data_IF_428860527631
#
_entry.id   IF_428860527631
#
_cell.length_a   1.000
_cell.length_b   1.000
_cell.length_c   1.000
_cell.angle_alpha   90.00
_cell.angle_beta   90.00
_cell.angle_gamma   90.00
#
_symmetry.space_group_name_H-M   'P 1'
#
loop_
_entity.id
_entity.type
_entity.pdbx_description
1 polymer ?
#
# COMPACT_ATOMS: atom_id res chain seq x y z
N UNK A 1 -23.70 -7.85 70.77
CA UNK A 1 -24.26 -7.31 69.58
C UNK A 1 -23.06 -6.84 68.83
N UNK A 2 -22.71 -7.33 67.78
CA UNK A 2 -21.25 -7.36 66.65
C UNK A 2 -21.04 -8.37 65.88
N UNK A 3 -21.89 -8.37 64.54
CA UNK A 3 -21.32 -9.44 63.67
C UNK A 3 -21.90 -9.07 62.42
N UNK A 4 -21.86 -7.40 62.28
CA UNK A 4 -23.54 -7.44 60.64
C UNK A 4 -22.60 -6.31 60.43
N UNK A 5 -21.42 -5.76 60.01
CA UNK A 5 -20.27 -4.90 59.31
C UNK A 5 -19.23 -4.82 58.59
N UNK A 6 -19.39 -5.98 58.25
CA UNK A 6 -17.82 -6.39 57.47
C UNK A 6 -18.33 -7.22 55.53
N UNK A 7 -19.68 -7.69 55.57
CA UNK A 7 -19.78 -8.05 54.39
C UNK A 7 -20.78 -7.68 53.66
N UNK A 8 -20.41 -6.53 53.52
CA UNK A 8 -21.22 -4.79 52.84
C UNK A 8 -20.32 -4.63 51.30
N UNK A 9 -19.04 -4.81 52.23
CA UNK A 9 -17.84 -3.63 51.82
C UNK A 9 -16.92 -4.16 50.70
N UNK A 10 -16.53 -5.59 50.86
CA UNK A 10 -16.06 -5.75 49.59
C UNK A 10 -16.76 -6.54 48.19
N UNK A 11 -18.12 -6.31 48.00
CA UNK A 11 -18.33 -7.06 46.94
C UNK A 11 -18.61 -5.47 46.19
N UNK A 12 -18.71 -4.57 46.46
CA UNK A 12 -18.87 -3.13 45.75
C UNK A 12 -17.48 -2.92 45.13
N UNK A 13 -16.48 -2.45 45.44
CA UNK A 13 -15.03 -2.42 45.09
C UNK A 13 -14.04 -3.38 44.22
N UNK A 14 -14.83 -5.03 43.91
CA UNK A 14 -14.39 -5.86 43.16
C UNK A 14 -15.49 -5.42 42.15
N UNK A 15 -16.74 -5.03 42.18
CA UNK A 15 -17.52 -4.84 40.46
C UNK A 15 -17.23 -3.58 39.93
N UNK A 16 -16.91 -2.67 40.58
CA UNK A 16 -15.75 -1.57 39.83
C UNK A 16 -14.83 -1.77 39.08
N UNK A 17 -14.11 -2.31 39.72
CA UNK A 17 -12.48 -2.62 39.28
C UNK A 17 -12.67 -3.92 37.65
N UNK A 18 -13.82 -5.06 38.02
CA UNK A 18 -13.91 -5.33 36.82
C UNK A 18 -14.43 -4.60 35.81
N UNK A 19 -15.49 -3.18 35.76
CA UNK A 19 -16.11 -2.87 34.68
C UNK A 19 -15.53 -1.33 34.30
N UNK A 20 -14.22 -1.49 34.64
CA UNK A 20 -13.27 -0.40 34.52
C UNK A 20 -12.15 -1.23 33.79
N UNK A 21 -11.86 -2.83 33.97
CA UNK A 21 -10.80 -3.40 33.50
C UNK A 21 -11.44 -3.66 31.93
N UNK A 22 -12.77 -4.07 31.61
CA UNK A 22 -13.60 -4.51 30.85
C UNK A 22 -13.49 -3.47 29.36
N UNK A 23 -13.48 -2.37 30.65
CA UNK A 23 -13.33 -0.92 29.47
C UNK A 23 -12.18 -0.67 28.33
N UNK A 24 -11.39 -1.06 29.22
CA UNK A 24 -10.04 -0.89 28.39
C UNK A 24 -9.59 -1.62 27.35
N UNK A 25 -10.11 -2.63 27.05
CA UNK A 25 -10.11 -4.11 26.00
C UNK A 25 -10.65 -3.89 24.69
N UNK A 26 -11.86 -2.56 24.68
CA UNK A 26 -12.38 -2.63 23.36
C UNK A 26 -11.44 -1.50 22.20
N UNK A 27 -10.38 -0.81 22.25
CA UNK A 27 -9.76 -0.14 21.50
C UNK A 27 -8.92 -0.72 20.97
N UNK A 28 -8.36 -2.74 20.75
CA UNK A 28 -7.73 -3.12 19.50
C UNK A 28 -8.32 -2.41 18.32
N UNK A 29 -8.72 -1.69 17.71
CA UNK A 29 -9.12 -2.26 16.31
C UNK A 29 -8.49 -0.83 15.73
N UNK A 30 -7.15 -0.84 15.38
CA UNK A 30 -6.70 -0.51 14.25
C UNK A 30 -5.01 -1.17 14.38
N UNK A 31 -5.08 -2.46 13.69
CA UNK A 31 -3.33 -3.10 13.97
C UNK A 31 -3.05 -2.36 12.69
N UNK A 32 -2.08 -1.48 12.52
CA UNK A 32 -1.10 -0.98 11.64
C UNK A 32 -0.41 -2.24 10.81
N UNK A 33 -0.66 -2.09 9.48
CA UNK A 33 -0.96 -3.66 9.41
C UNK A 33 1.05 -3.23 8.31
N UNK A 34 1.17 -1.78 8.98
CA UNK A 34 2.26 -1.64 8.16
C UNK A 34 3.52 -2.34 9.03
N UNK A 35 4.32 -3.03 7.82
CA UNK A 35 5.67 -3.50 8.95
C UNK A 35 6.63 -1.91 8.98
N UNK A 36 7.11 -1.87 10.45
CA UNK A 36 8.02 -0.64 10.48
C UNK A 36 9.06 -0.70 10.32
N UNK A 37 9.98 -2.20 10.44
CA UNK A 37 10.69 -2.58 9.85
C UNK A 37 11.52 -2.44 8.60
N UNK A 38 10.31 -2.74 7.59
CA UNK A 38 10.31 -2.53 6.11
C UNK A 38 10.88 -0.78 6.09
N UNK A 39 9.36 0.19 6.49
CA UNK A 39 9.32 1.66 6.35
C UNK A 39 10.94 2.02 6.59
N UNK A 40 11.34 1.36 8.21
CA UNK A 40 12.60 2.12 8.58
C UNK A 40 14.05 1.80 7.38
N UNK A 41 13.88 0.49 6.67
CA UNK A 41 15.09 -0.16 6.01
C UNK A 41 14.73 0.97 4.41
N UNK A 42 13.49 1.36 4.35
CA UNK A 42 12.90 2.04 2.98
C UNK A 42 14.13 3.60 3.29
N UNK A 43 13.59 3.78 4.31
CA UNK A 43 14.31 5.83 4.70
C UNK A 43 15.84 5.04 4.96
N UNK A 44 16.15 3.87 4.77
CA UNK A 44 18.01 4.16 5.08
C UNK A 44 18.39 4.05 3.88
N UNK A 45 17.37 2.83 2.95
CA UNK A 45 18.16 2.83 1.89
C UNK A 45 17.89 4.25 0.57
N UNK A 46 16.58 5.05 0.78
CA UNK A 46 16.17 5.64 -0.11
C UNK A 46 16.73 7.20 0.39
N UNK A 47 17.61 8.07 -1.02
CA UNK A 47 17.82 9.16 -0.35
C UNK A 47 16.84 10.81 0.04
N UNK A 48 15.77 10.16 0.47
CA UNK A 48 14.49 10.70 0.96
C UNK A 48 14.29 11.05 -0.64
N UNK A 49 13.50 10.48 -1.54
CA UNK A 49 12.94 11.13 -2.58
C UNK A 49 11.88 11.66 -2.89
N UNK A 50 12.37 13.16 -3.20
CA UNK A 50 11.40 13.73 -3.63
C UNK A 50 10.23 14.11 -4.32
N UNK A 51 9.50 14.69 -4.94
CA UNK A 51 8.96 15.47 -6.18
C UNK A 51 8.05 14.22 -6.58
N UNK A 52 7.37 13.14 -5.87
CA UNK A 52 7.08 11.81 -6.58
C UNK A 52 5.72 12.24 -7.04
N UNK A 53 4.55 13.33 -6.71
CA UNK A 53 3.63 13.14 -7.13
C UNK A 53 3.84 14.26 -8.71
N UNK A 54 4.73 14.64 -8.82
CA UNK A 54 5.28 15.54 -9.86
C UNK A 54 5.61 14.59 -10.72
N UNK A 55 6.43 13.48 -10.49
CA UNK A 55 7.40 12.77 -11.62
C UNK A 55 6.09 11.19 -11.50
N UNK A 56 4.98 10.73 -10.99
CA UNK A 56 4.01 10.24 -11.13
C UNK A 56 3.45 11.01 -12.25
N UNK A 57 2.71 12.01 -12.41
CA UNK A 57 2.47 13.04 -13.26
C UNK A 57 2.82 13.25 -14.85
N UNK A 58 4.11 13.00 -14.31
CA UNK A 58 5.12 13.11 -15.79
C UNK A 58 5.08 11.66 -16.61
N UNK A 59 4.92 10.71 -15.44
CA UNK A 59 5.43 9.75 -16.20
C UNK A 59 4.17 9.21 -17.07
N UNK A 60 2.76 9.82 -16.85
CA UNK A 60 1.93 9.85 -17.60
C UNK A 60 0.97 8.56 -17.00
N UNK A 61 -0.20 7.99 -18.11
CA UNK A 61 -0.35 6.61 -17.82
C UNK A 61 0.76 5.54 -17.41
N UNK A 62 0.78 4.90 -17.02
CA UNK A 62 1.37 3.48 -16.52
C UNK A 62 1.09 2.51 -16.38
N UNK A 63 1.38 1.14 -16.19
CA UNK A 63 1.36 -0.24 -16.02
C UNK A 63 2.06 -1.17 -14.68
N UNK A 64 1.59 -1.75 -14.17
CA UNK A 64 1.79 -2.75 -13.23
C UNK A 64 2.82 -3.60 -13.93
N UNK A 65 4.47 -3.80 -14.16
CA UNK A 65 5.14 -5.13 -14.34
C UNK A 65 5.41 -6.03 -13.13
N UNK A 66 5.78 -5.36 -11.97
CA UNK A 66 5.87 -6.55 -10.73
C UNK A 66 4.32 -6.48 -9.62
N UNK A 67 3.80 -7.49 -9.42
CA UNK A 67 2.78 -7.91 -8.59
C UNK A 67 3.22 -8.94 -7.84
N UNK A 68 2.72 -9.04 -6.03
CA UNK A 68 2.49 -9.76 -5.51
C UNK A 68 1.76 -11.18 -6.33
N UNK A 69 2.08 -12.44 -5.81
CA UNK A 69 1.46 -13.54 -6.38
C UNK A 69 -0.01 -14.01 -5.73
N UNK A 70 0.31 -13.52 -4.33
CA UNK A 70 -0.91 -13.51 -3.67
C UNK A 70 -2.26 -12.16 -4.44
N UNK A 71 -1.54 -11.49 -4.86
CA UNK A 71 -2.60 -10.19 -5.51
C UNK A 71 -3.25 -10.52 -6.66
N UNK A 72 -2.54 -11.38 -7.34
CA UNK A 72 -2.64 -12.15 -8.73
C UNK A 72 -3.96 -12.95 -8.51
N UNK A 73 -4.91 -12.54 -8.80
CA UNK A 73 -6.60 -13.38 -9.40
C UNK A 73 -5.57 -14.00 -10.52
N UNK A 74 -5.76 -15.09 -10.89
CA UNK A 74 -5.49 -15.80 -12.38
C UNK A 74 -6.21 -15.08 -13.58
N UNK A 75 -7.33 -14.09 -13.16
CA UNK A 75 -8.47 -13.92 -14.26
C UNK A 75 -7.34 -12.33 -14.44
N UNK A 76 -6.57 -11.52 -13.58
CA UNK A 76 -6.33 -10.55 -14.57
C UNK A 76 -5.09 -10.83 -15.39
N UNK A 77 -5.15 -9.78 -16.55
CA UNK A 77 -4.20 -9.61 -17.31
C UNK A 77 -3.55 -8.72 -17.17
N UNK A 78 -3.81 -7.38 -16.66
CA UNK A 78 -2.94 -5.89 -16.71
C UNK A 78 -3.67 -5.11 -15.37
N UNK A 79 -2.86 -4.01 -15.16
CA UNK A 79 -3.23 -2.91 -13.97
C UNK A 79 -2.23 -1.97 -14.70
N UNK A 80 -3.67 -0.82 -15.04
CA UNK A 80 -2.81 0.28 -15.50
C UNK A 80 -3.28 1.62 -14.63
N UNK A 81 -2.65 2.59 -14.75
CA UNK A 81 -2.54 3.53 -13.48
C UNK A 81 -2.25 4.70 -14.16
N UNK A 82 -2.65 5.99 -13.47
CA UNK A 82 -2.63 7.15 -14.16
C UNK A 82 -2.97 8.15 -12.43
N UNK A 83 -2.15 9.44 -12.69
CA UNK A 83 -2.17 10.49 -11.68
C UNK A 83 -2.68 12.17 -12.55
N UNK A 84 -3.46 12.51 -12.09
CA UNK A 84 -3.70 13.64 -12.45
C UNK A 84 -2.38 14.78 -12.33
N UNK A 85 -2.79 15.81 -12.65
CA UNK A 85 -2.31 16.96 -12.36
C UNK A 85 -1.62 17.12 -10.29
N UNK A 86 -0.47 17.79 -10.20
CA UNK A 86 -0.76 17.75 -8.54
C UNK A 86 -1.04 18.65 -8.26
N UNK A 87 -1.57 19.36 -7.30
CA UNK A 87 -2.43 20.39 -6.74
C UNK A 87 -1.85 20.61 -5.06
N UNK A 88 -0.84 21.38 -4.60
CA UNK A 88 -1.14 21.39 -2.97
C UNK A 88 -0.48 20.38 -2.44
N UNK A 89 0.06 19.31 -3.03
CA UNK A 89 1.05 18.28 -2.62
C UNK A 89 0.35 17.44 -2.69
N UNK A 90 -1.08 17.39 -3.53
CA UNK A 90 -1.89 16.31 -3.86
C UNK A 90 -2.71 15.88 -5.02
N UNK A 91 -2.94 14.78 -5.22
CA UNK A 91 -3.47 14.66 -7.20
C UNK A 91 -4.48 13.92 -6.96
N UNK A 92 -5.72 13.11 -7.53
CA UNK A 92 -6.49 12.43 -8.34
C UNK A 92 -5.62 11.49 -8.52
N UNK A 93 -5.89 10.28 -8.24
CA UNK A 93 -5.17 8.91 -9.11
C UNK A 93 -6.33 7.93 -9.26
N UNK A 94 -6.15 6.61 -10.26
CA UNK A 94 -6.80 5.83 -10.52
C UNK A 94 -5.86 4.49 -11.03
N UNK A 95 -6.68 3.26 -10.50
CA UNK A 95 -5.95 2.05 -11.00
C UNK A 95 -7.01 1.36 -12.05
N UNK A 96 -6.53 0.90 -13.07
CA UNK A 96 -7.80 -0.04 -14.05
C UNK A 96 -7.36 -1.75 -13.92
N UNK A 97 -8.23 -2.16 -13.11
CA UNK A 97 -7.84 -3.85 -13.73
C UNK A 97 -8.31 -4.33 -14.79
N UNK A 98 -7.94 -4.68 -15.69
CA UNK A 98 -8.29 -5.36 -17.26
C UNK A 98 -8.13 -6.65 -16.98
N UNK A 99 -9.23 -7.76 -17.40
CA UNK A 99 -9.09 -9.23 -17.23
C UNK A 99 -8.85 -9.79 -18.48
N UNK A 100 -8.36 -11.50 -18.30
CA UNK A 100 -7.85 -12.37 -19.25
C UNK A 100 -9.21 -12.36 -20.16
N UNK A 101 -10.35 -12.83 -19.77
CA UNK A 101 -12.34 -13.20 -19.72
C UNK A 101 -12.55 -11.72 -20.21
N UNK A 102 -12.73 -11.48 -21.46
CA UNK A 102 -13.87 -10.29 -21.78
C UNK A 102 -14.80 -10.29 -21.69
N UNK A 103 -15.35 -11.44 -21.03
CA UNK A 103 -16.91 -10.91 -20.43
C UNK A 103 -16.62 -9.98 -19.41
N UNK A 104 -15.32 -10.25 -18.23
CA UNK A 104 -15.62 -9.06 -17.35
C UNK A 104 -15.04 -7.83 -17.41
N UNK A 105 -16.11 -7.03 -17.56
CA UNK A 105 -16.09 -5.19 -17.83
C UNK A 105 -14.52 -4.77 -16.73
N UNK A 106 -13.58 -4.04 -17.02
CA UNK A 106 -12.71 -3.33 -16.71
C UNK A 106 -12.81 -2.86 -15.17
N UNK A 107 -12.55 -3.16 -14.35
CA UNK A 107 -12.39 -2.10 -13.13
C UNK A 107 -11.75 -1.38 -12.49
N UNK A 108 -12.79 -0.06 -12.27
CA UNK A 108 -11.43 1.56 -12.04
C UNK A 108 -11.83 1.73 -11.08
N UNK A 109 -10.79 1.91 -10.11
CA UNK A 109 -10.40 2.49 -8.87
C UNK A 109 -10.15 3.71 -8.41
N UNK A 110 -10.94 4.70 -8.28
CA UNK A 110 -10.82 6.28 -8.31
C UNK A 110 -9.83 6.67 -6.76
N UNK A 111 -8.79 7.39 -6.09
CA UNK A 111 -8.39 7.75 -5.04
C UNK A 111 -7.79 9.28 -5.11
N UNK A 112 -7.68 9.81 -4.04
CA UNK A 112 -6.81 10.92 -4.03
C UNK A 112 -5.45 10.48 -3.53
N UNK A 113 -4.53 10.59 -3.98
CA UNK A 113 -3.34 10.49 -3.28
C UNK A 113 -2.60 11.64 -2.64
N UNK A 114 -1.76 11.86 -1.72
CA UNK A 114 -1.27 12.62 -0.90
C UNK A 114 0.36 12.90 -0.32
N UNK A 115 1.19 13.60 -1.08
CA UNK A 115 2.29 13.61 -0.91
C UNK A 115 2.82 13.98 0.69
N UNK A 116 4.03 13.07 1.43
CA UNK A 116 4.24 13.22 2.44
C UNK A 116 5.94 13.92 2.34
N UNK A 117 6.50 12.76 2.85
CA UNK A 117 7.82 13.13 2.65
C UNK A 117 9.00 11.99 2.12
N UNK A 118 10.15 12.09 1.84
CA UNK A 118 10.80 10.84 1.39
C UNK A 118 10.47 9.98 0.45
N UNK A 119 9.50 10.16 -0.05
CA UNK A 119 9.00 8.62 -0.88
C UNK A 119 7.70 8.20 -0.49
N UNK A 120 7.50 9.00 0.71
CA UNK A 120 5.97 8.27 1.09
C UNK A 120 5.04 9.72 0.65
N UNK A 121 3.63 8.15 0.36
CA UNK A 121 2.52 9.01 -0.25
C UNK A 121 1.22 8.21 0.55
N UNK A 122 0.09 9.11 0.70
CA UNK A 122 -0.81 8.67 1.55
C UNK A 122 -2.11 8.22 0.38
N UNK A 123 -2.74 6.99 0.00
CA UNK A 123 -3.63 7.07 -0.79
C UNK A 123 -5.07 6.82 0.16
N UNK A 124 -5.80 7.47 -0.43
CA UNK A 124 -7.46 8.34 0.22
C UNK A 124 -8.51 7.84 -0.38
N UNK A 125 -9.07 6.57 -0.30
CA UNK A 125 -9.54 5.85 -1.20
C UNK A 125 -11.20 6.27 -0.95
N UNK A 126 -12.55 6.54 -1.72
CA UNK A 126 -13.68 6.92 -1.73
C UNK A 126 -14.45 6.17 -0.67
N UNK A 127 -15.16 6.48 0.21
CA UNK A 127 -16.21 6.06 0.51
C UNK A 127 -16.29 4.31 0.49
N UNK A 128 -16.89 4.17 -1.12
CA UNK A 128 -16.82 2.84 -1.41
C UNK A 128 -16.30 1.77 -1.26
N UNK A 129 -14.84 2.07 -1.40
CA UNK A 129 -13.58 1.13 -1.18
C UNK A 129 -13.43 0.93 0.47
N UNK A 130 -13.63 1.57 1.20
CA UNK A 130 -13.59 1.92 2.77
C UNK A 130 -11.81 1.55 2.93
N UNK A 131 -11.02 1.76 2.87
CA UNK A 131 -9.75 2.09 3.25
C UNK A 131 -8.49 3.01 2.63
N UNK A 132 -7.61 2.78 3.58
CA UNK A 132 -6.78 4.17 3.34
C UNK A 132 -5.05 3.24 2.80
N UNK A 133 -4.34 3.53 1.90
CA UNK A 133 -2.89 2.71 1.95
C UNK A 133 -2.11 3.66 2.24
N UNK A 134 -0.78 3.22 2.41
CA UNK A 134 0.46 4.15 2.72
C UNK A 134 1.57 3.31 1.32
N UNK A 135 1.86 4.39 0.51
CA UNK A 135 2.95 3.80 -0.13
C UNK A 135 4.32 4.57 0.10
N UNK A 136 5.53 3.80 -0.35
CA UNK A 136 6.98 4.07 0.03
C UNK A 136 7.33 3.66 -1.46
N UNK A 137 7.55 4.91 -2.32
CA UNK A 137 9.06 4.87 -3.06
C UNK A 137 10.47 4.40 -2.68
N UNK A 138 10.54 3.39 -3.01
CA UNK A 138 11.96 3.02 -3.04
C UNK A 138 13.06 3.74 -4.20
N UNK A 139 11.91 3.78 -5.52
CA UNK A 139 13.23 4.50 -6.04
C UNK A 139 12.22 4.77 -7.54
N UNK A 140 11.93 6.13 -7.53
CA UNK A 140 11.00 6.71 -8.75
C UNK A 140 12.49 7.47 -10.06
N UNK A 141 12.15 7.02 -11.23
CA UNK A 141 12.77 7.77 -12.35
C UNK A 141 11.53 8.01 -13.22
N UNK A 142 12.00 8.78 -14.57
CA UNK A 142 10.83 9.22 -15.68
C UNK A 142 10.06 8.71 -15.92
N UNK A 143 10.27 7.18 -16.22
CA UNK A 143 9.52 6.15 -16.60
C UNK A 143 9.57 4.97 -16.24
N UNK A 144 10.11 4.17 -14.75
CA UNK A 144 10.11 3.31 -13.81
C UNK A 144 10.24 3.78 -12.69
N UNK A 145 8.88 2.84 -11.77
CA UNK A 145 9.06 3.31 -9.88
C UNK A 145 9.17 1.68 -9.36
N UNK A 146 9.61 1.65 -8.25
CA UNK A 146 9.15 0.66 -7.14
C UNK A 146 9.10 1.14 -5.90
N UNK A 147 7.95 0.43 -5.24
CA UNK A 147 6.96 0.80 -4.59
C UNK A 147 6.99 -0.43 -3.15
N UNK A 148 7.04 0.17 -1.90
CA UNK A 148 6.16 -0.36 -1.53
C UNK A 148 4.95 -0.15 -0.73
N UNK A 149 3.96 -0.92 -0.93
CA UNK A 149 2.59 -0.63 -0.15
C UNK A 149 1.87 -1.29 0.89
N UNK A 150 1.54 -0.48 2.24
CA UNK A 150 0.46 -1.01 3.02
C UNK A 150 -0.16 -0.71 3.93
N UNK A 151 -1.87 -1.50 4.20
CA UNK A 151 -2.85 -1.08 4.43
C UNK A 151 -2.88 -0.43 5.79
N UNK A 152 -3.71 0.54 5.84
CA UNK A 152 -3.69 0.92 7.28
C UNK A 152 -5.64 1.12 8.13
N UNK A 153 -6.28 0.04 7.13
CA UNK A 153 -7.58 -0.23 7.26
C UNK A 153 -8.62 -1.03 6.48
N UNK A 154 -9.74 -1.22 6.59
CA UNK A 154 -10.76 -1.53 5.26
C UNK A 154 -10.24 -3.09 4.68
N UNK A 155 -10.83 -2.42 3.13
CA UNK A 155 -10.96 -3.89 2.43
C UNK A 155 -9.33 -3.75 1.61
N UNK A 156 -8.67 -3.12 1.61
CA UNK A 156 -7.30 -2.62 0.72
C UNK A 156 -6.73 -3.80 1.18
N UNK A 157 -5.56 -4.70 -0.07
CA UNK A 157 -5.07 -5.30 -0.02
C UNK A 157 -3.57 -5.43 0.67
N UNK A 158 -3.40 -6.57 1.28
CA UNK A 158 -2.13 -6.51 1.86
C UNK A 158 -1.01 -5.75 1.88
N UNK A 159 -0.14 -5.69 2.59
CA UNK A 159 1.04 -5.44 2.43
C UNK A 159 1.92 -5.86 0.81
N UNK A 160 2.58 -5.23 0.54
CA UNK A 160 2.67 -5.34 -0.91
C UNK A 160 3.94 -4.66 -1.87
N UNK A 161 5.56 -5.46 -2.27
CA UNK A 161 5.95 -4.58 -3.55
C UNK A 161 5.84 -4.95 -4.63
N UNK A 162 5.76 -3.70 -5.41
CA UNK A 162 5.41 -3.68 -7.07
C UNK A 162 6.64 -2.66 -7.74
N UNK A 163 6.66 -2.62 -9.32
CA UNK A 163 7.35 -1.94 -9.86
C UNK A 163 5.98 -1.58 -11.11
N UNK A 164 6.16 -0.19 -11.39
CA UNK A 164 5.28 0.23 -12.34
C UNK A 164 6.68 0.86 -14.08
N UNK A 165 5.80 0.70 -14.60
CA UNK A 165 6.28 1.52 -15.83
C UNK A 165 5.42 2.35 -16.78
N UNK A 166 6.19 3.82 -17.34
CA UNK A 166 5.52 4.30 -18.40
C UNK A 166 5.01 4.00 -19.36
N UNK A 167 3.37 4.01 -20.25
CA UNK A 167 2.83 3.53 -21.33
C UNK A 167 3.61 3.92 -22.55
N UNK A 168 3.28 5.77 -21.96
CA UNK A 168 3.68 6.34 -23.73
C UNK A 168 5.22 6.60 -23.89
N UNK A 169 6.04 5.50 -23.11
CA UNK A 169 7.47 5.44 -23.04
C UNK A 169 7.62 4.05 -22.95
N UNK A 170 7.44 3.08 -23.96
CA UNK A 170 8.19 2.38 -24.00
C UNK A 170 9.35 1.68 -23.96
N UNK A 171 10.04 0.93 -22.98
CA UNK A 171 11.35 0.87 -22.69
C UNK A 171 11.67 -0.51 -23.48
N UNK A 172 12.26 -0.94 -23.89
CA UNK A 172 13.05 -2.18 -24.60
C UNK A 172 13.43 -3.11 -23.55
N UNK A 173 13.13 -4.08 -24.02
CA UNK A 173 12.94 -5.26 -23.25
C UNK A 173 14.27 -5.46 -21.71
N UNK A 174 15.46 -4.89 -22.62
CA UNK A 174 16.69 -5.24 -21.66
C UNK A 174 16.60 -4.01 -20.28
N UNK A 175 16.19 -2.84 -20.62
CA UNK A 175 16.10 -1.57 -19.69
C UNK A 175 14.98 -2.20 -18.80
N UNK A 176 13.51 -2.74 -19.49
CA UNK A 176 12.69 -2.85 -18.55
C UNK A 176 13.13 -4.39 -17.55
N UNK A 177 13.83 -5.01 -18.14
CA UNK A 177 14.19 -6.10 -17.01
C UNK A 177 15.04 -5.73 -16.27
N UNK A 178 15.88 -5.12 -16.36
CA UNK A 178 16.83 -4.67 -16.01
C UNK A 178 16.22 -3.60 -14.56
N UNK A 179 15.04 -2.67 -14.90
CA UNK A 179 14.07 -2.02 -14.25
C UNK A 179 13.62 -2.67 -13.01
N UNK A 180 13.26 -3.69 -13.65
CA UNK A 180 12.04 -5.35 -12.47
C UNK A 180 13.51 -5.79 -11.51
N UNK A 181 14.64 -6.37 -12.41
CA UNK A 181 15.15 -7.05 -11.35
C UNK A 181 15.81 -5.77 -10.03
N UNK A 182 16.03 -4.70 -10.68
CA UNK A 182 16.24 -3.51 -9.74
C UNK A 182 15.45 -3.26 -8.62
N UNK A 183 14.13 -3.52 -8.78
CA UNK A 183 12.99 -3.75 -8.03
C UNK A 183 12.85 -4.69 -7.35
N UNK A 184 12.81 -5.53 -7.85
CA UNK A 184 13.00 -7.24 -6.79
C UNK A 184 14.00 -7.00 -5.83
N UNK A 185 15.40 -6.87 -6.17
CA UNK A 185 16.70 -6.55 -5.26
C UNK A 185 16.25 -5.10 -4.19
N UNK A 186 15.71 -4.37 -4.68
CA UNK A 186 15.29 -2.98 -3.53
C UNK A 186 14.59 -3.66 -2.28
N UNK A 187 13.56 -4.13 -3.03
CA UNK A 187 12.27 -5.08 -2.39
C UNK A 187 12.75 -5.87 -0.90
N UNK A 188 13.93 -7.19 -1.78
CA UNK A 188 14.92 -7.73 -0.75
C UNK A 188 15.29 -7.16 -0.09
N UNK A 189 16.42 -6.11 -0.25
CA UNK A 189 17.13 -5.31 0.36
C UNK A 189 16.70 -4.49 2.27
N UNK A 190 14.93 -4.51 1.70
CA UNK A 190 14.49 -3.64 2.57
C UNK A 190 13.67 -4.84 3.49
N UNK A 191 13.84 -6.42 3.01
CA UNK A 191 13.58 -7.20 3.62
C UNK A 191 11.91 -7.51 3.46
N UNK A 192 11.41 -6.93 2.07
CA UNK A 192 10.14 -7.61 1.78
C UNK A 192 10.34 -9.33 1.13
N UNK A 193 10.02 -10.15 1.90
CA UNK A 193 10.23 -11.86 1.00
C UNK A 193 9.04 -11.85 0.75
N UNK A 194 8.24 -11.63 -0.48
CA UNK A 194 7.28 -12.34 -1.61
C UNK A 194 7.79 -12.73 -2.79
N UNK A 195 6.51 -13.84 -2.83
CA UNK A 195 7.10 -14.08 -4.38
C UNK A 195 6.24 -12.69 -5.35
N UNK A 196 6.90 -12.65 -6.34
CA UNK A 196 6.50 -11.61 -7.70
C UNK A 196 5.65 -12.36 -8.75
N UNK A 197 4.88 -11.61 -9.38
CA UNK A 197 4.41 -12.60 -10.94
C UNK A 197 4.87 -11.30 -11.68
N UNK A 198 5.50 -11.38 -12.95
CA UNK A 198 5.82 -10.09 -14.13
C UNK A 198 4.62 -10.23 -14.43
N UNK A 199 3.10 -8.91 -14.50
CA UNK A 199 2.21 -9.39 -15.27
C UNK A 199 1.94 -9.10 -16.97
N UNK A 200 3.33 -9.32 -17.65
CA UNK A 200 3.39 -9.65 -18.99
C UNK A 200 4.75 -10.30 -18.78
N UNK A 201 4.24 -11.44 -19.74
CA UNK A 201 5.41 -12.53 -20.20
C UNK A 201 6.49 -11.88 -21.04
N UNK A 202 7.82 -11.05 -20.37
CA UNK A 202 8.60 -10.24 -21.24
C UNK A 202 9.68 -11.41 -22.19
N UNK A 203 9.49 -12.75 -21.81
CA UNK A 203 10.37 -14.00 -22.43
C UNK A 203 10.02 -13.52 -24.35
N UNK A 204 10.94 -12.23 -24.85
CA UNK A 204 11.04 -13.15 -26.34
C UNK A 204 12.61 -12.74 -26.82
#
# INVERSE_FOLDING_TARGET
>A
MGELTVMVNMSFKVFIVCVFLACIVENVSAVNCCSEKIIQNIFKLNNCTGDVLEKLYQMGPFEHCLVPKIDMLSTIRCIDGFTSEPCNGSANASFTLRFYDKSIPPRTINYRIQEQKCGHIKNIHTATFEGNSEVFFLSIGPYTACYYRCKQGGKEAPEAGGCIVAKNHPLDNQTLHAAINKCEKNLEEVELFQTFRHLKDYSN
#
